data_IF_951573064919
#
_entry.id   IF_951573064919
#
_cell.length_a   1.000
_cell.length_b   1.000
_cell.length_c   1.000
_cell.angle_alpha   90.00
_cell.angle_beta   90.00
_cell.angle_gamma   90.00
#
_symmetry.space_group_name_H-M   'P 1'
#
loop_
_entity.id
_entity.type
_entity.pdbx_description
1 polymer ?
#
# COMPACT_ATOMS: atom_id res chain seq x y z
N UNK A 1 8.40 -6.01 -3.81
CA UNK A 1 8.28 -5.73 -5.58
C UNK A 1 8.04 -4.74 -5.92
N UNK A 2 8.78 -3.62 -5.03
CA UNK A 2 9.08 -1.86 -5.45
C UNK A 2 10.38 -1.56 -5.59
N UNK A 3 10.47 -1.09 -6.58
CA UNK A 3 11.94 -0.79 -7.38
C UNK A 3 12.12 1.04 -6.40
N UNK A 4 12.71 0.52 -5.23
CA UNK A 4 12.79 2.03 -4.51
C UNK A 4 13.96 2.72 -5.11
N UNK A 5 14.42 2.55 -6.44
CA UNK A 5 15.53 3.11 -6.89
C UNK A 5 15.36 3.39 -8.56
N UNK A 6 14.35 3.04 -9.48
CA UNK A 6 14.19 3.35 -10.50
C UNK A 6 14.79 2.66 -11.25
N UNK A 7 15.53 1.97 -10.81
CA UNK A 7 16.98 1.19 -11.81
C UNK A 7 16.12 -0.07 -13.18
N UNK A 8 15.29 -0.79 -12.37
CA UNK A 8 14.34 -1.60 -13.78
C UNK A 8 13.85 -1.09 -14.54
N UNK A 9 13.33 -2.04 -15.51
CA UNK A 9 12.31 -2.25 -16.43
C UNK A 9 10.52 -2.14 -15.67
N UNK A 10 10.93 -2.14 -14.54
CA UNK A 10 9.82 -1.30 -13.76
C UNK A 10 10.16 0.50 -13.77
N UNK A 11 9.80 0.66 -14.91
CA UNK A 11 10.20 2.22 -15.00
C UNK A 11 8.94 3.09 -15.07
N UNK A 12 9.08 4.38 -15.32
CA UNK A 12 7.47 5.13 -15.87
C UNK A 12 6.55 4.80 -16.79
N UNK A 13 6.82 3.56 -17.33
CA UNK A 13 6.20 3.22 -18.69
C UNK A 13 5.33 2.24 -18.12
N UNK A 14 5.98 1.29 -17.10
CA UNK A 14 4.76 0.89 -16.25
C UNK A 14 4.05 1.02 -15.18
N UNK A 15 3.96 2.56 -14.43
CA UNK A 15 3.27 2.88 -13.93
C UNK A 15 2.39 4.19 -14.53
N UNK A 16 2.45 4.40 -15.87
CA UNK A 16 1.79 4.81 -16.34
C UNK A 16 0.44 4.19 -16.93
N UNK A 17 1.38 2.77 -17.71
CA UNK A 17 0.17 2.14 -18.48
C UNK A 17 -0.63 1.53 -16.92
N UNK A 18 -0.44 0.73 -16.26
CA UNK A 18 -1.04 0.69 -14.31
C UNK A 18 -1.98 1.98 -14.17
N UNK A 19 -1.68 3.07 -14.04
CA UNK A 19 -2.58 4.25 -14.09
C UNK A 19 -3.78 4.46 -14.93
N UNK A 20 -3.14 4.59 -16.21
CA UNK A 20 -4.18 4.66 -17.12
C UNK A 20 -5.30 3.30 -17.43
N UNK A 21 -4.65 2.11 -16.76
CA UNK A 21 -5.31 1.33 -17.04
C UNK A 21 -6.63 1.00 -15.71
N UNK A 22 -5.91 1.91 -14.91
CA UNK A 22 -7.25 2.13 -13.35
C UNK A 22 -8.16 3.02 -13.62
N UNK A 23 -7.42 4.01 -14.01
CA UNK A 23 -8.43 5.63 -14.56
C UNK A 23 -9.60 5.28 -15.33
N UNK A 24 -9.03 4.01 -16.75
CA UNK A 24 -10.14 3.62 -17.47
C UNK A 24 -11.17 2.91 -17.08
N UNK A 25 -11.33 1.78 -15.60
CA UNK A 25 -11.95 0.91 -15.25
C UNK A 25 -12.48 1.77 -14.32
N UNK A 26 -12.23 2.92 -13.74
CA UNK A 26 -13.04 3.92 -12.73
C UNK A 26 -14.41 4.59 -13.91
N UNK A 27 -14.23 4.48 -14.84
CA UNK A 27 -15.19 5.19 -15.85
C UNK A 27 -16.83 4.15 -15.39
N UNK A 28 -16.51 2.88 -15.13
CA UNK A 28 -17.50 2.34 -14.98
C UNK A 28 -18.16 1.49 -13.90
N UNK A 29 -18.80 2.04 -12.58
CA UNK A 29 -19.25 1.90 -11.55
C UNK A 29 -19.04 0.25 -11.32
N UNK A 30 -18.48 0.16 -10.12
CA UNK A 30 -18.60 -0.82 -9.82
C UNK A 30 -17.10 -2.19 -9.93
N UNK A 31 -16.75 -1.36 -11.13
CA UNK A 31 -15.25 -1.71 -11.33
C UNK A 31 -14.18 -2.58 -9.98
N UNK A 32 -13.59 -3.43 -10.57
CA UNK A 32 -12.79 -3.34 -9.42
C UNK A 32 -11.00 -4.11 -9.76
N UNK A 33 -10.15 -4.45 -9.21
CA UNK A 33 -8.83 -5.18 -9.51
C UNK A 33 -9.16 -6.01 -10.54
N UNK A 34 -9.87 -6.72 -10.63
CA UNK A 34 -9.72 -7.65 -11.97
C UNK A 34 -10.06 -6.95 -13.16
N UNK A 35 -10.72 -5.96 -13.19
CA UNK A 35 -10.89 -4.88 -14.44
C UNK A 35 -10.11 -4.81 -15.08
N UNK A 36 -9.15 -3.98 -14.15
CA UNK A 36 -7.87 -3.82 -14.25
C UNK A 36 -7.13 -4.52 -15.05
N UNK A 37 -7.06 -5.69 -14.39
CA UNK A 37 -6.25 -7.09 -15.57
C UNK A 37 -6.76 -6.93 -16.57
N UNK A 38 -8.25 -7.36 -16.45
CA UNK A 38 -9.00 -7.80 -18.17
C UNK A 38 -8.60 -6.81 -18.74
N UNK A 39 -8.43 -5.64 -18.86
CA UNK A 39 -8.65 -4.02 -19.64
C UNK A 39 -7.41 -4.28 -20.23
N UNK A 40 -6.27 -4.76 -19.65
CA UNK A 40 -4.88 -5.42 -20.34
C UNK A 40 -4.80 -6.57 -20.83
N UNK A 41 -5.39 -7.19 -20.86
CA UNK A 41 -5.32 -8.58 -21.55
C UNK A 41 -6.45 -9.06 -22.33
N UNK A 42 -7.18 -8.49 -22.45
CA UNK A 42 -8.66 -8.56 -23.51
C UNK A 42 -9.25 -7.62 -23.87
N UNK A 43 -9.14 -7.38 -25.32
CA UNK A 43 -8.73 -6.09 -25.86
C UNK A 43 -10.19 -6.42 -26.07
N UNK A 44 -11.27 -6.99 -26.50
CA UNK A 44 -12.65 -7.21 -26.84
C UNK A 44 -13.51 -6.29 -25.32
N UNK A 45 -12.96 -6.75 -24.44
CA UNK A 45 -13.22 -6.16 -22.69
C UNK A 45 -12.83 -4.44 -23.09
N UNK A 46 -11.64 -4.08 -23.19
CA UNK A 46 -10.77 -3.05 -23.44
C UNK A 46 -12.04 -2.15 -24.41
N UNK A 47 -12.38 -2.63 -25.81
CA UNK A 47 -12.98 -1.99 -26.72
C UNK A 47 -14.57 -1.58 -25.97
N UNK A 48 -15.35 -2.43 -24.90
CA UNK A 48 -16.54 -2.01 -24.68
C UNK A 48 -16.64 -0.41 -23.75
N UNK A 49 -15.05 -0.34 -22.97
CA UNK A 49 -14.60 0.66 -22.45
C UNK A 49 -14.48 2.00 -22.42
N UNK A 50 -13.07 2.13 -23.59
CA UNK A 50 -12.94 3.02 -24.21
C UNK A 50 -13.67 4.25 -24.80
N UNK A 51 -14.74 3.50 -25.16
CA UNK A 51 -16.05 4.98 -25.61
C UNK A 51 -16.42 5.32 -24.22
N UNK A 52 -16.52 4.87 -22.97
CA UNK A 52 -16.87 5.56 -21.90
C UNK A 52 -15.97 6.76 -21.48
N UNK A 53 -14.80 6.46 -21.87
CA UNK A 53 -14.06 6.94 -20.88
C UNK A 53 -14.01 8.68 -20.93
N UNK A 54 -14.13 9.45 -20.05
CA UNK A 54 -14.38 11.03 -20.65
C UNK A 54 -13.33 12.03 -20.47
N UNK A 55 -12.43 11.38 -19.96
CA UNK A 55 -10.79 12.10 -20.11
C UNK A 55 -10.46 11.86 -21.58
N UNK A 56 -10.05 12.93 -21.85
CA UNK A 56 -9.40 12.87 -23.68
C UNK A 56 -7.74 12.75 -23.48
N UNK A 57 -7.09 12.80 -22.49
CA UNK A 57 -6.05 12.74 -22.12
C UNK A 57 -5.35 10.80 -22.03
N UNK A 58 -6.87 10.12 -20.65
CA UNK A 58 -6.57 8.31 -20.66
C UNK A 58 -7.06 7.72 -22.11
N UNK A 59 -8.39 8.68 -22.87
CA UNK A 59 -8.65 8.23 -23.93
C UNK A 59 -7.54 8.12 -25.19
N UNK A 60 -6.95 9.16 -25.12
CA UNK A 60 -5.46 9.46 -26.39
C UNK A 60 -4.75 8.03 -25.77
N UNK A 61 -4.74 7.93 -25.12
CA UNK A 61 -3.69 6.43 -24.29
C UNK A 61 -4.19 5.47 -25.19
N UNK A 62 -5.19 5.07 -24.97
CA UNK A 62 -5.71 4.06 -26.19
C UNK A 62 -5.76 4.48 -27.34
N UNK A 63 -6.46 5.36 -27.95
CA UNK A 63 -6.57 5.78 -29.52
C UNK A 63 -5.52 6.07 -29.84
N UNK A 64 -4.34 6.34 -29.63
CA UNK A 64 -3.21 6.77 -30.08
C UNK A 64 -1.64 6.01 -29.37
N UNK A 65 -1.74 6.11 -28.67
CA UNK A 65 -0.56 5.30 -28.02
C UNK A 65 -0.34 4.09 -28.32
N UNK A 66 -1.52 2.76 -27.91
CA UNK A 66 -1.91 1.60 -27.47
C UNK A 66 -2.10 1.18 -28.77
N UNK A 67 -3.16 1.47 -29.53
CA UNK A 67 -3.66 1.90 -31.18
C UNK A 67 -1.99 1.85 -32.32
N UNK A 68 -1.58 2.36 -31.94
CA UNK A 68 -0.43 2.95 -32.43
C UNK A 68 0.62 1.84 -32.50
N UNK A 69 1.13 1.44 -31.52
CA UNK A 69 1.92 0.48 -31.42
C UNK A 69 1.56 -1.16 -31.72
N UNK A 70 2.91 -1.27 -32.27
CA UNK A 70 3.04 -2.63 -33.00
C UNK A 70 2.69 -4.18 -32.14
N UNK A 71 1.93 -5.09 -32.50
CA UNK A 71 0.83 -5.82 -31.42
C UNK A 71 2.23 -6.78 -31.01
N UNK A 72 3.01 -6.98 -30.95
CA UNK A 72 4.43 -7.70 -30.97
C UNK A 72 4.51 -6.75 -29.21
N UNK A 73 5.00 -5.22 -29.78
CA UNK A 73 5.59 -4.62 -28.66
C UNK A 73 4.37 -4.32 -27.19
N UNK A 74 2.88 -4.38 -27.89
CA UNK A 74 2.09 -4.13 -27.07
C UNK A 74 1.80 -4.86 -26.06
N UNK A 75 1.90 -6.41 -26.65
CA UNK A 75 1.87 -8.02 -26.30
C UNK A 75 2.48 -7.83 -24.81
N UNK A 76 3.86 -7.71 -25.00
CA UNK A 76 5.41 -8.11 -24.28
C UNK A 76 4.82 -7.11 -23.14
N UNK A 77 4.60 -5.86 -23.26
CA UNK A 77 4.44 -4.73 -22.12
C UNK A 77 3.40 -5.28 -21.22
N UNK A 78 2.19 -5.14 -22.41
CA UNK A 78 0.53 -5.41 -21.19
C UNK A 78 1.20 -6.85 -21.06
N UNK A 79 1.48 -7.98 -21.17
CA UNK A 79 1.73 -8.99 -20.65
C UNK A 79 2.60 -9.25 -19.74
N UNK A 80 3.63 -8.40 -19.43
CA UNK A 80 4.43 -8.35 -18.43
C UNK A 80 3.64 -7.43 -17.18
N UNK A 81 3.16 -6.59 -17.36
CA UNK A 81 2.20 -5.91 -16.10
C UNK A 81 1.68 -6.77 -16.07
N UNK A 82 0.59 -7.69 -16.17
CA UNK A 82 -0.72 -8.60 -16.24
C UNK A 82 0.52 -9.43 -15.19
N UNK A 83 1.56 -9.57 -15.74
CA UNK A 83 2.07 -10.68 -14.94
C UNK A 83 2.44 -10.94 -13.66
N UNK A 84 2.83 -9.10 -13.48
CA UNK A 84 2.95 -8.72 -11.91
C UNK A 84 1.92 -8.60 -10.77
N UNK A 85 0.78 -9.00 -11.65
CA UNK A 85 -0.65 -8.47 -11.20
C UNK A 85 -1.49 -10.09 -11.39
N UNK A 86 -1.17 -11.14 -11.91
CA UNK A 86 -2.48 -12.10 -11.87
C UNK A 86 -2.02 -12.82 -10.68
N UNK A 87 -1.26 -13.16 -9.94
CA UNK A 87 -1.02 -13.78 -8.66
C UNK A 87 -2.21 -13.15 -7.44
N UNK A 88 -2.69 -12.23 -8.09
CA UNK A 88 -3.59 -11.21 -6.97
C UNK A 88 -5.13 -11.82 -7.36
N UNK A 89 -5.13 -11.63 -8.90
CA UNK A 89 -6.39 -12.41 -9.18
C UNK A 89 -6.66 -13.69 -9.14
N UNK A 90 -5.46 -14.63 -9.46
CA UNK A 90 -6.13 -16.18 -9.64
C UNK A 90 -5.93 -16.28 -8.09
N UNK A 91 -4.91 -16.47 -7.23
CA UNK A 91 -5.59 -16.73 -5.62
C UNK A 91 -7.22 -16.31 -5.03
N UNK A 92 -8.30 -17.19 -5.09
CA UNK A 92 -8.86 -16.75 -4.38
C UNK A 92 -9.20 -16.15 -3.04
N UNK A 93 -8.33 -16.01 -2.07
CA UNK A 93 -8.29 -15.12 -1.13
C UNK A 93 -8.46 -14.04 -1.57
N UNK A 94 -7.43 -13.33 -1.89
CA UNK A 94 -6.67 -12.20 -2.76
C UNK A 94 -8.07 -11.36 -3.78
N UNK A 95 -8.72 -12.51 -4.63
CA UNK A 95 -9.72 -12.17 -5.05
C UNK A 95 -10.66 -11.91 -4.27
N UNK A 96 -11.21 -12.91 -3.62
CA UNK A 96 -12.40 -12.49 -2.81
C UNK A 96 -12.40 -11.10 -1.79
N UNK A 97 -11.27 -10.65 -2.01
CA UNK A 97 -10.77 -9.61 -0.85
C UNK A 97 -11.15 -7.87 -2.45
N UNK A 98 -10.27 -8.47 -3.20
CA UNK A 98 -9.72 -7.28 -4.20
C UNK A 98 -10.95 -7.18 -5.56
N UNK A 99 -11.43 -8.72 -5.50
CA UNK A 99 -12.81 -8.52 -6.69
C UNK A 99 -14.19 -8.21 -6.23
N UNK A 100 -13.94 -6.91 -5.31
CA UNK A 100 -15.17 -7.09 -4.74
C UNK A 100 -15.68 -5.07 -5.00
N UNK A 101 -16.79 -4.81 -5.70
CA UNK A 101 -16.95 -3.56 -6.08
C UNK A 101 -17.03 -3.09 -5.22
N UNK A 102 -17.79 -3.13 -3.79
CA UNK A 102 -17.75 -2.60 -2.63
C UNK A 102 -17.26 -3.24 -1.58
N UNK A 103 -16.86 -2.25 -0.54
CA UNK A 103 -15.86 -2.21 0.45
C UNK A 103 -17.09 -2.83 1.88
N UNK A 104 -16.55 -3.96 2.58
CA UNK A 104 -17.35 -4.37 3.67
C UNK A 104 -17.04 -3.27 4.69
N UNK A 105 -16.35 -2.35 4.50
CA UNK A 105 -15.61 -1.40 5.92
C UNK A 105 -15.11 -0.19 5.52
N UNK A 106 -15.51 0.93 6.56
CA UNK A 106 -15.27 1.81 6.39
C UNK A 106 -13.68 2.73 7.18
N UNK A 107 -12.56 2.50 7.11
CA UNK A 107 -11.21 2.90 7.60
C UNK A 107 -11.45 4.24 8.39
N UNK A 108 -12.31 5.32 8.16
CA UNK A 108 -12.17 6.25 8.68
C UNK A 108 -13.65 6.20 9.73
N UNK A 109 -14.72 5.61 9.71
CA UNK A 109 -15.80 5.03 10.04
C UNK A 109 -15.48 4.64 11.13
N UNK A 110 -14.43 3.74 11.09
CA UNK A 110 -13.53 2.51 12.55
C UNK A 110 -12.63 3.29 13.25
N UNK A 111 -12.20 4.70 12.96
CA UNK A 111 -11.22 5.04 13.85
C UNK A 111 -12.18 6.34 14.88
N UNK A 112 -13.34 6.57 13.80
CA UNK A 112 -14.28 7.65 14.57
C UNK A 112 -15.02 7.31 15.48
N UNK A 113 -15.60 6.02 15.10
CA UNK A 113 -16.36 5.22 15.80
C UNK A 113 -15.69 4.85 16.73
N UNK A 114 -14.60 4.37 17.10
CA UNK A 114 -13.62 3.86 18.09
C UNK A 114 -13.99 2.18 17.85
N UNK A 115 -14.01 1.76 16.83
CA UNK A 115 -14.02 0.40 16.41
C UNK A 115 -13.15 -0.80 16.53
N UNK A 116 -12.92 -1.85 16.73
CA UNK A 116 -11.60 -3.08 17.24
C UNK A 116 -11.45 -3.55 15.32
N UNK A 117 -10.37 -3.33 14.60
CA UNK A 117 -10.24 -3.85 13.54
C UNK A 117 -9.02 -4.56 13.43
N UNK A 118 -9.25 -6.27 12.92
CA UNK A 118 -7.93 -7.18 13.74
C UNK A 118 -7.61 -7.56 11.79
N UNK A 119 -6.50 -7.45 11.52
CA UNK A 119 -5.74 -8.08 10.38
C UNK A 119 -4.78 -8.95 10.16
N UNK A 120 -5.47 -9.96 9.80
CA UNK A 120 -4.64 -11.38 10.03
C UNK A 120 -3.71 -11.45 8.80
N UNK A 121 -2.75 -10.92 9.24
CA UNK A 121 -1.35 -10.86 7.79
C UNK A 121 -0.63 -12.31 8.26
N UNK A 122 -1.22 -13.36 8.69
CA UNK A 122 -0.16 -14.45 9.06
C UNK A 122 0.57 -15.11 7.37
N UNK A 123 1.86 -14.88 7.44
CA UNK A 123 2.42 -15.32 6.34
C UNK A 123 1.86 -17.35 6.03
N UNK A 124 2.13 -17.82 6.84
CA UNK A 124 1.20 -19.38 7.03
C UNK A 124 0.18 -19.62 6.46
N UNK A 125 -0.95 -18.29 6.76
CA UNK A 125 -1.81 -18.89 6.25
C UNK A 125 -2.42 -18.27 5.30
N UNK A 126 -1.79 -17.10 4.84
CA UNK A 126 -2.00 -16.56 3.10
C UNK A 126 -0.64 -16.36 2.42
N UNK A 127 0.39 -16.89 3.04
CA UNK A 127 2.08 -16.53 1.88
C UNK A 127 2.21 -15.15 2.49
N UNK A 128 3.85 -15.41 2.29
CA UNK A 128 4.40 -14.29 2.57
C UNK A 128 4.30 -13.13 1.48
N UNK A 129 4.37 -13.30 -0.06
CA UNK A 129 4.19 -12.16 -0.89
C UNK A 129 2.29 -11.69 -0.58
N UNK A 130 1.46 -12.14 -0.41
CA UNK A 130 0.02 -11.24 -0.24
C UNK A 130 -0.24 -10.79 0.74
N UNK A 131 0.50 -11.37 2.43
CA UNK A 131 0.84 -10.69 3.49
C UNK A 131 1.78 -9.21 2.67
N UNK A 132 2.49 -9.25 2.50
CA UNK A 132 2.96 -8.53 1.84
C UNK A 132 2.50 -6.75 1.23
N UNK A 133 1.65 -7.97 0.22
CA UNK A 133 0.97 -6.86 -0.77
C UNK A 133 -0.24 -6.27 0.06
N UNK A 134 -1.15 -6.75 0.64
CA UNK A 134 -2.23 -6.23 1.68
C UNK A 134 -1.93 -5.64 2.63
N UNK A 135 -0.61 -5.66 3.61
CA UNK A 135 0.06 -4.67 4.00
C UNK A 135 0.48 -3.43 3.59
N UNK A 136 1.40 -3.70 2.11
CA UNK A 136 1.26 -2.26 1.62
C UNK A 136 -0.13 -1.41 1.02
N UNK A 137 -1.22 -1.95 0.75
CA UNK A 137 -2.23 -1.35 0.68
C UNK A 137 -2.58 -0.86 1.96
N UNK A 138 -2.52 -1.45 2.96
CA UNK A 138 -3.34 -1.22 4.15
C UNK A 138 -3.01 -0.05 4.85
N UNK A 139 -1.57 -0.25 5.07
CA UNK A 139 -0.90 1.19 5.69
C UNK A 139 -0.92 2.37 5.13
N UNK A 140 -0.74 2.70 3.59
CA UNK A 140 -1.16 3.78 3.31
C UNK A 140 -2.75 4.16 3.41
N UNK A 141 -4.04 3.42 3.58
CA UNK A 141 -5.10 3.49 3.53
C UNK A 141 -5.38 3.69 5.06
N UNK A 142 -4.67 3.27 6.08
CA UNK A 142 -4.82 3.65 7.48
C UNK A 142 -4.18 5.27 7.45
N UNK A 143 -3.04 5.34 6.63
CA UNK A 143 -2.49 6.83 7.02
C UNK A 143 -3.61 7.90 6.04
N UNK A 144 -3.61 7.69 5.33
CA UNK A 144 -4.57 8.47 4.39
C UNK A 144 -6.48 8.38 4.92
N UNK A 145 -6.69 7.84 5.46
CA UNK A 145 -7.74 7.78 6.28
C UNK A 145 -7.48 8.88 7.53
N UNK A 146 -6.42 8.29 8.63
CA UNK A 146 -6.48 9.10 9.64
C UNK A 146 -5.95 10.67 9.30
N UNK A 147 -5.46 11.24 7.97
CA UNK A 147 -4.99 12.27 7.31
C UNK A 147 -6.12 13.23 6.92
N UNK A 148 -7.77 12.30 6.59
CA UNK A 148 -8.89 13.10 6.09
C UNK A 148 -9.47 13.09 7.44
N UNK A 149 -9.05 12.44 8.81
CA UNK A 149 -9.97 13.64 10.05
C UNK A 149 -9.62 15.32 10.12
N UNK A 150 -8.71 15.54 9.29
CA UNK A 150 -8.50 17.28 8.90
C UNK A 150 -9.60 18.03 9.13
N UNK A 151 -10.32 17.62 8.83
CA UNK A 151 -12.40 18.16 8.80
C UNK A 151 -12.78 18.26 10.18
N UNK A 152 -11.89 17.23 11.48
CA UNK A 152 -12.89 17.55 12.81
C UNK A 152 -11.56 18.12 13.58
N UNK A 153 -11.78 19.06 14.33
CA UNK A 153 -11.41 19.93 15.27
C UNK A 153 -10.28 18.74 16.18
N UNK A 154 -8.80 19.15 16.34
CA UNK A 154 -7.98 18.20 16.93
C UNK A 154 -8.66 18.27 18.32
N UNK A 155 -9.37 18.76 19.50
CA UNK A 155 -10.03 17.86 20.63
C UNK A 155 -11.04 17.22 20.51
N UNK A 156 -11.57 17.44 19.44
CA UNK A 156 -12.82 16.55 19.27
C UNK A 156 -12.20 15.03 18.58
N UNK A 157 -11.14 14.87 18.42
CA UNK A 157 -10.47 13.67 17.27
C UNK A 157 -10.75 12.35 18.78
N UNK A 158 -10.85 11.12 18.05
CA UNK A 158 -10.94 10.44 19.19
C UNK A 158 -9.22 10.06 18.81
N UNK A 159 -8.79 9.24 20.00
CA UNK A 159 -7.25 8.37 19.60
C UNK A 159 -7.84 7.19 18.95
N UNK A 160 -7.06 6.87 18.09
CA UNK A 160 -7.11 5.18 17.29
C UNK A 160 -5.66 4.70 17.41
N UNK A 161 -5.68 3.87 17.80
CA UNK A 161 -4.22 2.79 18.18
C UNK A 161 -3.83 1.92 16.94
N UNK A 162 -2.97 2.04 16.33
CA UNK A 162 -2.52 0.95 15.29
C UNK A 162 -1.18 0.08 15.59
N UNK A 163 -1.41 -1.08 15.87
CA UNK A 163 -0.60 -2.19 16.69
C UNK A 163 0.00 -2.84 15.30
N UNK A 164 1.09 -3.07 15.37
CA UNK A 164 1.60 -3.47 14.57
C UNK A 164 3.00 -4.63 14.67
N UNK A 165 2.64 -6.26 14.51
CA UNK A 165 3.31 -7.48 15.12
C UNK A 165 3.97 -7.43 13.75
N UNK A 166 6.23 -7.65 14.00
CA UNK A 166 6.50 -8.23 13.07
C UNK A 166 6.80 -6.77 11.76
N UNK A 167 7.01 -5.74 12.49
CA UNK A 167 7.08 -4.20 11.79
C UNK A 167 8.14 -4.10 10.58
N UNK A 168 9.12 -4.90 10.66
CA UNK A 168 10.10 -4.90 9.63
C UNK A 168 9.26 -5.62 7.96
N UNK A 169 8.45 -6.73 8.14
CA UNK A 169 7.71 -7.30 7.04
C UNK A 169 6.94 -6.14 6.23
N UNK A 170 6.71 -4.53 6.69
CA UNK A 170 5.27 -3.44 6.31
C UNK A 170 6.17 -2.30 6.58
N UNK A 171 7.71 -2.23 6.88
CA UNK A 171 8.23 -0.96 7.12
C UNK A 171 8.70 -0.33 5.62
N UNK A 172 7.98 0.51 5.12
CA UNK A 172 7.64 1.38 4.75
C UNK A 172 7.65 2.76 4.77
N UNK A 173 8.04 4.19 3.63
CA UNK A 173 8.19 5.25 4.00
C UNK A 173 7.21 5.74 4.55
N UNK A 174 5.78 5.47 4.85
CA UNK A 174 4.21 5.83 5.22
C UNK A 174 4.87 5.35 6.55
N UNK A 175 5.30 4.27 6.95
CA UNK A 175 5.29 4.16 8.37
C UNK A 175 6.11 5.08 9.05
N UNK A 176 7.28 5.89 8.26
CA UNK A 176 7.94 7.21 9.01
C UNK A 176 6.61 8.37 8.94
N UNK A 177 6.20 8.63 8.07
CA UNK A 177 5.38 9.77 7.90
C UNK A 177 4.15 9.46 8.85
N UNK A 178 3.45 8.46 9.04
CA UNK A 178 2.64 8.16 10.69
C UNK A 178 3.13 8.63 11.80
N UNK A 179 4.85 8.10 12.15
CA UNK A 179 5.36 8.98 12.71
C UNK A 179 5.64 9.84 13.32
N UNK A 180 5.73 11.02 12.17
CA UNK A 180 5.92 12.03 12.41
C UNK A 180 4.82 13.05 12.06
N UNK A 181 3.91 12.94 11.10
CA UNK A 181 2.49 13.63 10.76
C UNK A 181 1.31 13.48 11.46
N UNK A 182 1.17 11.61 11.83
CA UNK A 182 0.20 11.08 12.26
C UNK A 182 -0.50 11.62 13.61
N UNK A 183 0.42 11.84 14.40
CA UNK A 183 -0.06 12.16 15.93
C UNK A 183 -0.99 13.19 15.72
N UNK A 184 -0.78 14.20 15.04
CA UNK A 184 -1.74 15.37 14.91
C UNK A 184 -3.29 15.10 14.59
N UNK A 185 -3.57 14.11 13.85
CA UNK A 185 -4.44 13.39 13.64
C UNK A 185 -4.54 12.39 14.76
N UNK A 186 -4.47 12.12 15.79
CA UNK A 186 -4.53 11.28 16.81
C UNK A 186 -4.59 9.73 16.68
N UNK A 187 -3.66 9.25 15.58
CA UNK A 187 -3.28 8.02 15.38
C UNK A 187 -2.45 7.72 15.80
N UNK A 188 -2.36 6.97 17.14
CA UNK A 188 -1.21 6.60 18.30
C UNK A 188 -0.39 5.20 17.05
N UNK A 189 0.59 5.25 16.95
CA UNK A 189 1.26 3.88 16.37
C UNK A 189 2.37 3.18 17.74
N UNK A 190 2.51 1.81 17.75
CA UNK A 190 2.54 0.62 18.23
C UNK A 190 3.07 -0.01 16.92
N UNK A 191 5.00 -0.40 17.42
CA UNK A 191 5.19 -1.27 16.61
C UNK A 191 5.94 -2.21 17.29
N UNK A 192 6.15 -3.55 17.08
CA UNK A 192 7.03 -4.64 17.68
C UNK A 192 7.98 -5.27 16.49
N UNK A 193 9.25 -5.37 17.06
CA UNK A 193 10.12 -5.75 15.74
C UNK A 193 11.15 -6.98 16.49
N UNK A 194 11.69 -7.85 15.87
CA UNK A 194 12.73 -9.24 16.56
C UNK A 194 13.99 -8.23 16.54
N UNK A 195 14.65 -7.70 15.52
CA UNK A 195 15.80 -7.09 16.00
C UNK A 195 16.07 -5.70 14.96
N UNK A 196 16.82 -5.23 15.47
CA UNK A 196 17.23 -3.66 14.84
C UNK A 196 17.44 -3.53 13.11
N UNK A 197 18.52 -4.91 13.22
CA UNK A 197 19.12 -4.33 11.41
C UNK A 197 18.01 -5.51 10.56
N UNK A 198 16.82 -5.66 10.67
CA UNK A 198 15.46 -6.03 9.65
C UNK A 198 15.01 -4.81 9.16
N UNK A 199 15.49 -3.71 9.91
CA UNK A 199 14.30 -2.21 9.69
C UNK A 199 15.33 -1.72 8.52
N UNK A 200 15.37 -1.13 7.26
CA UNK A 200 16.04 -0.02 6.37
C UNK A 200 16.23 0.80 7.24
N UNK A 201 17.47 1.29 7.20
CA UNK A 201 18.08 2.15 7.93
C UNK A 201 17.64 4.04 8.15
N UNK A 202 17.12 3.56 6.87
CA UNK A 202 16.24 5.12 6.73
C UNK A 202 15.00 5.36 7.84
N UNK A 203 14.53 4.08 7.26
CA UNK A 203 13.28 4.07 8.60
C UNK A 203 13.51 3.50 10.15
N UNK A 204 14.31 2.85 10.16
CA UNK A 204 14.99 2.84 11.81
C UNK A 204 15.11 3.81 12.30
N UNK A 205 15.48 5.01 12.16
CA UNK A 205 16.13 6.54 11.73
C UNK A 205 15.28 7.33 12.35
N UNK A 206 14.01 7.53 11.06
CA UNK A 206 12.78 7.64 11.70
C UNK A 206 11.54 7.66 12.51
N UNK A 207 11.85 5.74 12.98
CA UNK A 207 11.50 5.62 14.20
C UNK A 207 11.59 6.05 15.35
N UNK A 208 13.80 5.38 15.43
CA UNK A 208 13.90 5.79 16.49
C UNK A 208 14.31 7.76 17.21
N UNK A 209 14.18 8.34 15.87
CA UNK A 209 13.85 10.05 15.98
C UNK A 209 12.84 10.66 16.56
N UNK A 210 11.83 9.76 15.79
CA UNK A 210 9.99 9.94 16.52
C UNK A 210 9.07 9.28 17.73
N UNK A 211 10.03 7.99 17.82
CA UNK A 211 9.46 7.42 19.34
C UNK A 211 9.79 8.16 20.34
N UNK A 212 8.40 8.48 21.60
CA UNK A 212 8.51 8.85 22.73
C UNK A 212 8.78 7.97 24.03
N UNK A 213 8.78 6.39 23.41
CA UNK A 213 8.74 5.50 24.08
C UNK A 213 9.68 4.44 23.48
N UNK A 214 10.02 3.47 24.26
CA UNK A 214 10.91 2.46 23.73
C UNK A 214 10.95 1.47 24.80
N UNK A 215 10.60 0.48 24.32
CA UNK A 215 10.44 -0.98 25.56
C UNK A 215 11.56 -2.01 24.95
N UNK A 216 12.71 -2.30 25.38
CA UNK A 216 13.54 -3.55 24.99
C UNK A 216 13.33 -4.34 25.90
N UNK A 217 13.37 -5.81 25.57
CA UNK A 217 13.54 -7.10 26.19
C UNK A 217 14.79 -7.83 26.03
N UNK A 218 14.91 -8.79 25.85
CA UNK A 218 16.35 -9.76 25.82
C UNK A 218 16.48 -9.38 24.52
N UNK A 219 17.87 -8.58 23.86
CA UNK A 219 18.60 -8.01 22.31
C UNK A 219 19.61 -9.11 22.52
N UNK A 220 20.14 -8.38 21.70
CA UNK A 220 21.70 -9.29 20.77
C UNK A 220 22.71 -8.26 20.98
N UNK A 221 23.94 -8.59 20.95
CA UNK A 221 24.58 -7.80 21.32
C UNK A 221 25.02 -6.80 20.47
N UNK A 222 24.12 -7.13 19.14
CA UNK A 222 24.87 -5.46 17.98
C UNK A 222 23.28 -5.34 18.57
N UNK A 223 22.19 -4.85 18.82
CA UNK A 223 20.94 -4.46 18.80
C UNK A 223 21.16 -3.77 20.18
N UNK A 224 21.93 -3.90 21.52
CA UNK A 224 22.16 -4.04 22.58
C UNK A 224 23.41 -2.64 22.49
N UNK A 225 24.44 -2.55 21.75
CA UNK A 225 25.10 -1.08 21.28
C UNK A 225 24.33 -0.13 20.89
N UNK A 226 23.53 -0.35 19.94
CA UNK A 226 22.47 0.44 19.39
C UNK A 226 21.55 1.04 20.43
N UNK A 227 21.05 0.77 21.02
CA UNK A 227 20.04 0.56 22.32
C UNK A 227 20.37 1.57 23.27
N UNK A 228 22.09 1.03 23.67
CA UNK A 228 22.81 1.81 24.55
C UNK A 228 22.79 3.21 24.16
N UNK A 229 22.77 3.87 22.61
CA UNK A 229 22.68 5.52 22.77
C UNK A 229 21.42 5.08 22.88
N UNK A 230 20.50 5.11 22.61
CA UNK A 230 19.32 5.79 23.05
C UNK A 230 18.67 5.72 24.28
N UNK A 231 19.10 4.90 25.27
CA UNK A 231 18.91 4.40 26.52
C UNK A 231 19.63 5.35 27.20
N UNK A 232 20.94 6.15 26.94
CA UNK A 232 22.06 7.14 27.54
C UNK A 232 21.33 7.86 28.20
N UNK A 233 21.33 8.48 29.46
CA UNK A 233 20.42 9.72 30.02
C UNK A 233 21.25 11.01 29.65
N UNK A 234 20.31 11.97 29.20
CA UNK A 234 20.42 13.24 28.64
C UNK A 234 20.58 14.12 30.02
N UNK A 235 21.87 13.86 30.66
CA UNK A 235 21.80 14.63 32.40
C UNK A 235 21.94 16.45 31.88
#
# INVERSE_FOLDING_TARGET
MFDPHNQGITGPRFERAVRNAMLTVMERPGSTLVEVLRILSDEDYANTIIPEIKDDLVRRYWTDEIAKTQDFHKSEVLGYIVSKFDRFVTNKLTRNIFGQSVSGFNMRKIMDEQKILIVNLSKGIIGEENAQFLGLLLVPRILSSAMSRADISESQRKDFYLYVDEFQNFSTEDFAQILSEARKYRLNLIVANQYIAQIDEKIRDAVFGNVGTVVSMKVGTTDAQFLETIFTPIF
#
